data_IF_696435382974
#
_entry.id   IF_696435382974
#
_cell.length_a   1.000
_cell.length_b   1.000
_cell.length_c   1.000
_cell.angle_alpha   90.00
_cell.angle_beta   90.00
_cell.angle_gamma   90.00
#
_symmetry.space_group_name_H-M   'P 1'
#
loop_
_entity.id
_entity.type
_entity.pdbx_description
1 polymer ?
#
# COMPACT_ATOMS: atom_id res chain seq x y z
N UNK A 1 24.91 -58.03 23.92
CA UNK A 1 24.37 -57.59 23.00
C UNK A 1 23.14 -57.49 22.41
N UNK A 2 21.90 -58.27 23.06
CA UNK A 2 20.62 -58.07 22.69
C UNK A 2 19.96 -56.41 23.43
N UNK A 3 20.90 -55.98 24.66
CA UNK A 3 20.53 -54.60 24.51
C UNK A 3 20.87 -53.25 23.88
N UNK A 4 21.93 -53.43 23.35
CA UNK A 4 23.16 -52.38 22.54
C UNK A 4 22.49 -52.64 21.10
N UNK A 5 21.90 -53.33 20.36
CA UNK A 5 20.93 -53.19 19.80
C UNK A 5 19.27 -52.73 19.86
N UNK A 6 18.92 -52.96 21.08
CA UNK A 6 17.51 -52.02 21.70
C UNK A 6 17.86 -51.18 21.32
N UNK A 7 18.88 -50.64 22.08
CA UNK A 7 19.26 -48.98 22.24
C UNK A 7 19.53 -48.46 20.98
N UNK A 8 20.53 -49.13 19.95
CA UNK A 8 20.67 -48.41 18.69
C UNK A 8 19.33 -48.23 18.11
N UNK A 9 18.56 -49.40 17.94
CA UNK A 9 16.85 -49.09 17.45
C UNK A 9 16.23 -47.90 17.70
N UNK A 10 16.17 -47.29 19.38
CA UNK A 10 15.87 -46.39 19.84
C UNK A 10 16.22 -45.47 19.51
N UNK A 11 17.50 -45.36 19.43
CA UNK A 11 18.21 -44.04 18.78
C UNK A 11 17.94 -43.38 17.31
N UNK A 12 17.77 -44.47 16.05
CA UNK A 12 17.77 -44.54 15.09
C UNK A 12 15.91 -44.04 15.19
N UNK A 13 15.17 -44.27 15.83
CA UNK A 13 13.84 -43.99 15.44
C UNK A 13 13.18 -42.61 16.17
N UNK A 14 14.50 -41.81 17.15
CA UNK A 14 14.15 -40.46 17.45
C UNK A 14 14.60 -39.78 16.04
N UNK A 15 15.79 -40.29 15.78
CA UNK A 15 16.43 -39.56 14.42
C UNK A 15 15.18 -39.25 13.15
N UNK A 16 14.29 -40.31 13.25
CA UNK A 16 13.14 -40.31 12.27
C UNK A 16 12.31 -39.22 12.58
N UNK A 17 12.29 -39.10 13.89
CA UNK A 17 10.90 -38.12 14.23
C UNK A 17 11.32 -36.89 13.79
N UNK A 18 12.44 -36.43 13.66
CA UNK A 18 12.82 -35.22 13.70
C UNK A 18 12.70 -34.60 12.41
N UNK A 19 12.17 -35.03 11.05
CA UNK A 19 12.02 -34.84 10.04
C UNK A 19 10.74 -33.73 10.29
N UNK A 20 11.23 -32.46 9.72
CA UNK A 20 9.74 -31.27 9.55
C UNK A 20 9.18 -31.55 8.16
N UNK A 21 8.24 -32.04 8.57
CA UNK A 21 7.11 -32.32 7.00
C UNK A 21 7.02 -30.74 6.89
N UNK A 22 7.47 -30.18 5.46
CA UNK A 22 7.91 -29.40 4.08
C UNK A 22 6.17 -29.51 3.63
N UNK A 23 5.18 -28.58 4.09
CA UNK A 23 4.08 -28.43 3.73
C UNK A 23 4.73 -28.04 1.99
N UNK A 24 4.65 -28.64 1.14
CA UNK A 24 4.99 -28.33 -0.40
C UNK A 24 3.90 -26.96 -0.46
N UNK A 25 4.30 -25.92 -0.38
CA UNK A 25 3.30 -24.31 -0.55
C UNK A 25 2.88 -24.81 -2.23
N UNK A 26 1.55 -25.04 -2.32
CA UNK A 26 0.41 -24.89 -3.74
C UNK A 26 1.28 -24.43 -4.76
N UNK A 27 1.83 -24.80 -6.03
CA UNK A 27 2.45 -24.61 -7.29
C UNK A 27 1.36 -23.38 -7.57
N UNK A 28 1.90 -21.90 -7.95
CA UNK A 28 1.27 -21.07 -8.11
C UNK A 28 1.53 -19.66 -6.84
N UNK A 29 1.37 -19.95 -5.63
CA UNK A 29 0.84 -18.97 -3.94
C UNK A 29 2.41 -18.09 -4.53
N UNK A 30 2.97 -18.51 -4.60
CA UNK A 30 4.73 -17.85 -4.64
C UNK A 30 4.84 -16.58 -5.40
N UNK A 31 3.87 -17.58 -7.36
CA UNK A 31 3.77 -16.31 -7.96
C UNK A 31 2.96 -15.02 -7.33
N UNK A 32 1.84 -15.92 -7.17
CA UNK A 32 0.44 -14.65 -7.23
C UNK A 32 0.87 -13.75 -5.66
N UNK A 33 1.96 -14.40 -5.23
CA UNK A 33 2.67 -13.21 -4.09
C UNK A 33 3.48 -12.09 -4.46
N UNK A 34 4.38 -12.64 -5.42
CA UNK A 34 4.81 -11.53 -6.19
C UNK A 34 4.34 -10.22 -6.85
N UNK A 35 3.51 -10.90 -7.72
CA UNK A 35 2.17 -10.38 -8.21
C UNK A 35 1.55 -9.38 -7.23
N UNK A 36 1.11 -9.40 -6.40
CA UNK A 36 0.48 -9.26 -5.34
C UNK A 36 1.46 -7.81 -5.07
N UNK A 37 2.81 -7.98 -4.72
CA UNK A 37 3.94 -6.97 -4.17
C UNK A 37 4.10 -6.17 -4.95
N UNK A 38 4.00 -6.35 -6.84
CA UNK A 38 4.38 -5.85 -7.98
C UNK A 38 3.21 -4.91 -7.76
N UNK A 39 2.15 -4.99 -7.93
CA UNK A 39 0.75 -4.02 -8.11
C UNK A 39 0.33 -3.28 -6.92
N UNK A 40 1.26 -3.36 -5.55
CA UNK A 40 0.81 -2.60 -4.46
C UNK A 40 2.23 -1.50 -5.01
N UNK A 41 3.38 -1.68 -5.33
CA UNK A 41 4.37 -1.03 -5.79
C UNK A 41 4.00 0.34 -7.34
N UNK A 42 2.94 -0.58 -8.17
CA UNK A 42 2.24 0.33 -8.82
C UNK A 42 1.48 1.12 -8.43
N UNK A 43 0.46 0.79 -7.47
CA UNK A 43 -0.70 1.56 -6.29
C UNK A 43 0.20 2.93 -6.47
N UNK A 44 1.24 2.54 -5.30
CA UNK A 44 2.54 3.44 -4.47
C UNK A 44 2.95 4.72 -5.21
N UNK A 45 3.61 4.09 -6.74
CA UNK A 45 3.73 5.02 -7.53
C UNK A 45 3.24 5.85 -8.46
N UNK A 46 1.72 5.47 -8.54
CA UNK A 46 0.68 6.19 -9.15
C UNK A 46 -0.05 7.10 -8.66
N UNK A 47 -0.36 6.59 -6.81
CA UNK A 47 -0.83 7.35 -6.23
C UNK A 47 0.67 8.43 -5.74
N UNK A 48 1.87 8.60 -5.99
CA UNK A 48 2.50 9.60 -5.98
C UNK A 48 2.64 10.75 -6.94
N UNK A 49 2.84 10.09 -8.42
CA UNK A 49 2.49 11.39 -9.14
C UNK A 49 1.00 11.74 -9.19
N UNK A 50 0.07 11.21 -8.62
CA UNK A 50 -1.31 11.97 -8.65
C UNK A 50 -1.29 13.17 -7.58
N UNK A 51 -0.64 12.80 -6.37
CA UNK A 51 -0.26 14.15 -5.65
C UNK A 51 0.41 15.20 -6.15
N UNK A 52 1.74 14.53 -6.59
CA UNK A 52 2.51 15.69 -7.29
C UNK A 52 1.88 16.46 -8.68
N UNK A 53 0.89 15.86 -9.39
CA UNK A 53 -0.40 16.44 -10.49
C UNK A 53 -1.31 17.83 -9.63
N UNK A 54 -1.97 16.77 -8.48
CA UNK A 54 -2.23 17.64 -7.42
C UNK A 54 -1.52 18.45 -6.83
N UNK A 55 -0.45 18.42 -6.51
CA UNK A 55 0.01 19.81 -5.55
C UNK A 55 0.20 20.99 -7.00
N UNK A 56 0.57 20.38 -8.25
CA UNK A 56 0.58 21.40 -8.61
C UNK A 56 -0.41 22.22 -9.76
N UNK A 57 -1.51 21.45 -9.64
CA UNK A 57 -2.87 21.88 -10.18
C UNK A 57 -3.77 22.72 -8.99
N UNK A 58 -3.22 22.21 -7.75
CA UNK A 58 -3.61 23.32 -6.72
C UNK A 58 -2.91 24.50 -6.34
N UNK A 59 -1.56 24.54 -6.35
CA UNK A 59 -0.84 25.67 -6.43
C UNK A 59 -1.41 27.13 -7.71
N UNK A 60 -1.31 26.29 -9.18
CA UNK A 60 -1.97 27.10 -10.15
C UNK A 60 -3.63 27.22 -9.70
N UNK A 61 -4.26 26.47 -9.48
CA UNK A 61 -5.55 27.34 -8.85
C UNK A 61 -5.59 28.15 -7.49
N UNK A 62 -4.41 28.08 -6.75
CA UNK A 62 -4.58 29.31 -5.82
C UNK A 62 -4.02 30.45 -6.51
N UNK A 63 -3.18 30.11 -7.62
CA UNK A 63 -2.66 31.77 -7.96
C UNK A 63 -3.79 31.87 -8.61
N UNK A 64 -4.41 31.20 -9.26
CA UNK A 64 -5.84 31.88 -9.82
C UNK A 64 -6.59 32.68 -9.06
N UNK A 65 -6.93 31.70 -7.93
CA UNK A 65 -8.16 32.44 -7.10
C UNK A 65 -7.51 33.73 -6.32
N UNK A 66 -6.70 34.29 -6.08
CA UNK A 66 -5.55 34.88 -5.45
C UNK A 66 -5.54 36.22 -6.46
N UNK A 67 -5.48 35.64 -7.75
CA UNK A 67 -4.88 37.42 -8.85
C UNK A 67 -6.97 37.76 -9.08
N UNK A 68 -8.05 36.75 -8.92
CA UNK A 68 -8.90 37.33 -9.09
C UNK A 68 -9.23 38.06 -7.59
N UNK A 69 -8.89 37.83 -6.50
CA UNK A 69 -9.19 38.45 -5.46
C UNK A 69 -8.59 39.97 -5.98
N UNK A 70 -7.61 40.04 -6.05
CA UNK A 70 -6.74 41.37 -6.05
C UNK A 70 -7.49 42.53 -7.44
N UNK A 71 -8.10 41.90 -8.58
CA UNK A 71 -9.41 42.33 -9.41
C UNK A 71 -10.35 42.66 -8.78
N UNK A 72 -10.74 42.26 -7.70
CA UNK A 72 -12.55 42.52 -7.18
C UNK A 72 -13.13 42.16 -7.91
N UNK A 73 -12.99 40.37 -8.32
CA UNK A 73 -13.95 39.95 -9.06
C UNK A 73 -15.36 39.43 -8.34
N UNK A 74 -16.26 39.39 -8.86
CA UNK A 74 -17.57 38.81 -8.15
C UNK A 74 -17.50 37.68 -7.79
N UNK A 75 -17.97 36.79 -6.80
CA UNK A 75 -17.91 35.80 -6.12
C UNK A 75 -16.66 34.71 -5.98
N UNK A 76 -15.86 36.02 -5.26
CA UNK A 76 -14.47 35.55 -5.00
C UNK A 76 -14.46 34.36 -3.25
N UNK A 77 -15.16 34.53 -3.17
CA UNK A 77 -15.81 33.39 -1.99
C UNK A 77 -16.19 31.98 -1.90
N UNK A 78 -17.04 31.99 -3.34
CA UNK A 78 -17.17 30.48 -3.43
C UNK A 78 -16.08 30.05 -4.37
N UNK A 79 -15.07 30.80 -5.28
CA UNK A 79 -14.00 30.39 -5.57
C UNK A 79 -13.23 30.15 -4.65
N UNK A 80 -12.91 30.64 -3.35
CA UNK A 80 -11.57 30.46 -2.39
C UNK A 80 -12.19 29.17 -2.07
N UNK A 81 -13.59 29.04 -1.40
CA UNK A 81 -13.66 27.61 -0.45
C UNK A 81 -14.00 26.21 -1.66
N UNK A 82 -14.19 26.73 -2.82
CA UNK A 82 -14.20 25.82 -3.90
C UNK A 82 -12.95 24.90 -4.13
N UNK A 83 -11.71 26.06 -3.93
CA UNK A 83 -10.49 25.47 -4.28
C UNK A 83 -9.78 24.85 -2.81
N UNK A 84 -9.99 25.39 -1.82
CA UNK A 84 -9.90 24.96 -0.67
C UNK A 84 -10.33 23.56 0.04
N UNK A 85 -11.56 23.29 -0.58
CA UNK A 85 -12.34 22.08 -0.68
C UNK A 85 -11.60 20.82 -1.65
N UNK A 86 -11.33 21.35 -2.63
CA UNK A 86 -10.47 20.72 -3.36
C UNK A 86 -9.49 20.12 -3.06
N UNK A 87 -8.58 21.41 -2.21
CA UNK A 87 -7.40 20.76 -1.80
C UNK A 87 -7.60 19.89 -0.54
N UNK A 88 -8.46 19.97 0.30
CA UNK A 88 -8.78 19.11 1.64
C UNK A 88 -9.09 17.62 1.26
N UNK A 89 -10.19 17.85 0.04
CA UNK A 89 -10.31 16.60 -0.27
C UNK A 89 -8.95 15.69 -1.51
N UNK A 90 -7.87 16.68 -1.78
CA UNK A 90 -7.05 15.41 -2.41
C UNK A 90 -5.94 14.82 -0.57
N UNK A 91 -6.05 15.95 -0.25
CA UNK A 91 -4.79 15.70 1.19
C UNK A 91 -5.58 14.75 1.61
N UNK A 92 -7.00 14.15 1.97
CA UNK A 92 -7.84 13.25 2.79
C UNK A 92 -7.74 12.13 2.10
N UNK A 93 -7.91 12.15 0.37
CA UNK A 93 -8.31 10.65 -0.47
C UNK A 93 -7.64 9.69 -0.26
N UNK A 94 -6.02 10.12 0.20
CA UNK A 94 -5.17 8.34 0.26
C UNK A 94 -5.58 8.10 1.39
N UNK A 95 -5.93 8.44 2.07
CA UNK A 95 -6.14 7.75 3.69
C UNK A 95 -8.07 7.08 3.58
N UNK A 96 -8.46 7.74 2.86
CA UNK A 96 -10.29 6.85 2.70
C UNK A 96 -9.70 5.59 1.82
N UNK A 97 -8.91 5.79 0.74
CA UNK A 97 -8.93 4.97 -0.52
C UNK A 97 -7.91 3.57 0.27
N UNK A 98 -7.27 3.66 1.31
CA UNK A 98 -6.40 2.90 1.95
C UNK A 98 -7.44 1.97 2.87
N UNK A 99 -7.96 2.70 3.69
CA UNK A 99 -9.26 2.39 4.43
C UNK A 99 -10.39 1.14 3.94
N UNK A 100 -10.50 1.72 3.01
CA UNK A 100 -11.54 1.07 1.83
C UNK A 100 -11.44 0.15 1.21
N UNK A 101 -10.13 -0.19 0.76
CA UNK A 101 -9.37 -1.06 -0.73
C UNK A 101 -8.38 -2.09 0.28
N UNK A 102 -7.27 -1.43 1.12
CA UNK A 102 -7.07 -2.18 2.32
C UNK A 102 -5.27 -2.10 1.71
N UNK A 103 -5.04 -0.99 0.65
CA UNK A 103 -3.87 -0.91 -0.19
C UNK A 103 -3.50 0.12 0.72
N UNK A 104 -1.91 0.06 1.11
CA UNK A 104 -0.67 1.09 1.51
C UNK A 104 -0.70 2.36 1.12
N UNK A 105 -0.82 3.48 1.80
CA UNK A 105 -0.62 5.10 1.70
C UNK A 105 0.91 4.82 1.41
N UNK A 106 1.68 4.52 1.76
CA UNK A 106 3.48 4.36 1.15
C UNK A 106 4.20 3.49 1.13
#
# INVERSE_FOLDING_TARGET
MKASHFLLCSLLILSLTSMEMLAQTPPGVEEFQEVESDMESFYVALSRLSLVSGAISGLLGGLRVYNNWQMGRHHIDVQVISWFGACLFLATIGFFLSGLYGVPLT
#
